data_IF_785837477985
#
_entry.id   IF_785837477985
#
_cell.length_a   1.000
_cell.length_b   1.000
_cell.length_c   1.000
_cell.angle_alpha   90.00
_cell.angle_beta   90.00
_cell.angle_gamma   90.00
#
_symmetry.space_group_name_H-M   'P 1'
#
loop_
_entity.id
_entity.type
_entity.pdbx_description
1 polymer ?
#
# COMPACT_ATOMS: atom_id res chain seq x y z
N UNK A 1 -3.60 -14.45 23.95
CA UNK A 1 -2.12 -14.13 23.02
C UNK A 1 -1.08 -14.22 23.19
N UNK A 2 -0.58 -15.15 22.58
CA UNK A 2 1.05 -15.51 22.61
C UNK A 2 1.72 -14.53 21.34
N UNK A 3 2.58 -13.90 21.69
CA UNK A 3 3.46 -13.08 20.88
C UNK A 3 4.95 -13.93 20.62
N UNK A 4 5.25 -14.05 19.54
CA UNK A 4 7.18 -15.02 19.32
C UNK A 4 7.37 -13.59 18.44
N UNK A 5 8.99 -13.39 18.65
CA UNK A 5 9.20 -12.34 17.66
C UNK A 5 9.69 -13.43 16.61
N UNK A 6 10.07 -12.93 15.19
CA UNK A 6 10.60 -13.36 13.66
C UNK A 6 11.57 -12.66 13.24
N UNK A 7 12.48 -12.94 12.55
CA UNK A 7 13.53 -12.93 12.14
C UNK A 7 12.36 -12.50 10.23
N UNK A 8 12.09 -11.59 9.42
CA UNK A 8 11.60 -11.38 8.19
C UNK A 8 12.41 -10.63 7.19
N UNK A 9 12.32 -10.60 5.98
CA UNK A 9 12.66 -9.58 5.11
C UNK A 9 11.92 -8.49 4.74
N UNK A 10 11.90 -7.34 4.51
CA UNK A 10 10.93 -6.58 3.63
C UNK A 10 11.94 -6.57 2.89
N UNK A 11 10.90 -6.65 1.40
CA UNK A 11 10.79 -6.26 0.29
C UNK A 11 10.40 -5.01 -0.57
N UNK A 12 11.22 -4.26 -0.75
CA UNK A 12 10.39 -2.94 -1.44
C UNK A 12 10.98 -3.12 -2.74
N UNK A 13 9.89 -2.39 -3.63
CA UNK A 13 9.86 -2.04 -5.50
C UNK A 13 11.02 -0.53 -5.56
N UNK A 14 11.44 -0.99 -6.19
CA UNK A 14 12.59 0.44 -6.78
C UNK A 14 12.16 0.96 -7.32
N UNK A 15 12.03 2.18 -7.60
CA UNK A 15 11.43 3.14 -8.92
C UNK A 15 11.76 3.12 -10.09
N UNK A 16 12.10 2.25 -10.93
CA UNK A 16 12.87 2.45 -12.35
C UNK A 16 13.24 3.60 -12.75
N UNK A 17 12.20 4.92 -12.59
CA UNK A 17 11.94 5.89 -13.50
C UNK A 17 13.09 6.80 -12.64
N UNK A 18 13.46 6.84 -11.20
CA UNK A 18 14.80 8.50 -10.55
C UNK A 18 15.54 7.25 -9.70
N UNK A 19 15.43 5.77 -10.11
CA UNK A 19 16.40 5.24 -8.80
C UNK A 19 16.76 5.48 -7.60
N UNK A 20 15.63 6.12 -6.86
CA UNK A 20 16.30 6.84 -5.57
C UNK A 20 15.73 6.80 -4.65
N UNK A 21 14.16 6.27 -4.69
CA UNK A 21 12.83 6.26 -4.45
C UNK A 21 12.25 4.94 -4.74
N UNK A 22 11.18 4.14 -4.07
CA UNK A 22 10.76 3.38 -4.23
C UNK A 22 9.30 3.44 -4.17
N UNK A 23 8.24 2.31 -4.79
CA UNK A 23 7.18 2.86 -4.55
C UNK A 23 6.14 2.30 -3.30
N UNK A 24 5.11 2.93 -3.09
CA UNK A 24 4.34 2.83 -1.83
C UNK A 24 2.72 2.92 -2.36
N UNK A 25 2.05 2.20 -1.82
CA UNK A 25 0.60 2.57 -1.93
C UNK A 25 0.42 3.89 -1.83
N UNK A 26 -0.84 4.49 -3.00
CA UNK A 26 -0.67 5.73 -2.59
C UNK A 26 -2.19 5.99 -1.80
N UNK A 27 -2.16 7.16 -0.95
CA UNK A 27 -2.72 7.27 -0.16
C UNK A 27 -4.42 7.53 -0.50
N UNK A 28 -4.90 7.81 -2.06
CA UNK A 28 -5.96 7.44 -2.40
C UNK A 28 -6.08 6.19 -3.40
N UNK A 29 -6.67 5.29 -2.46
CA UNK A 29 -6.80 3.46 -2.83
C UNK A 29 -7.73 3.72 -3.62
N UNK A 30 -7.09 3.85 -4.84
CA UNK A 30 -7.34 4.12 -6.49
C UNK A 30 -7.05 2.20 -6.99
N UNK A 31 -7.98 1.53 -6.32
CA UNK A 31 -8.29 0.32 -6.82
C UNK A 31 -8.81 -0.16 -8.19
N UNK A 32 -7.98 -0.30 -9.00
CA UNK A 32 -8.49 -0.76 -10.32
C UNK A 32 -9.33 -1.99 -10.20
N UNK A 33 -10.43 -2.56 -10.27
CA UNK A 33 -11.24 -3.49 -10.63
C UNK A 33 -10.97 -4.89 -11.24
N UNK A 34 -9.71 -5.11 -11.73
CA UNK A 34 -8.89 -5.78 -12.92
C UNK A 34 -8.75 -6.98 -12.23
N UNK A 35 -8.23 -8.59 -13.09
CA UNK A 35 -7.95 -9.62 -12.46
C UNK A 35 -6.76 -10.10 -12.74
N UNK A 36 -5.89 -9.74 -12.04
CA UNK A 36 -5.73 -9.66 -10.75
C UNK A 36 -5.96 -8.10 -10.33
N UNK A 37 -6.30 -8.02 -9.32
CA UNK A 37 -6.73 -6.08 -8.67
C UNK A 37 -5.58 -5.71 -8.97
N UNK A 38 -5.42 -4.30 -8.85
CA UNK A 38 -4.13 -3.47 -8.91
C UNK A 38 -4.63 -2.21 -8.11
N UNK A 39 -3.26 -1.80 -7.56
CA UNK A 39 -3.14 -0.87 -6.51
C UNK A 39 -2.34 0.14 -7.23
N UNK A 40 -2.91 1.42 -6.96
CA UNK A 40 -2.25 2.62 -7.62
C UNK A 40 -1.13 2.75 -6.31
N UNK A 41 0.03 3.05 -6.86
CA UNK A 41 1.26 3.19 -6.16
C UNK A 41 2.18 4.62 -6.10
N UNK A 42 2.69 5.69 -5.63
CA UNK A 42 3.69 6.65 -5.87
C UNK A 42 4.94 6.31 -5.32
N UNK A 43 5.96 6.53 -5.98
CA UNK A 43 7.26 6.41 -5.88
C UNK A 43 7.05 7.66 -4.87
N UNK A 44 7.88 7.32 -3.57
CA UNK A 44 8.77 7.98 -2.87
C UNK A 44 9.15 8.98 -2.92
N UNK A 45 10.38 9.15 -3.29
CA UNK A 45 10.81 10.46 -4.10
C UNK A 45 10.23 11.10 -5.63
N UNK A 46 9.85 10.71 -6.50
CA UNK A 46 9.83 11.51 -7.50
C UNK A 46 8.20 11.61 -8.06
N UNK A 47 7.20 10.92 -7.36
CA UNK A 47 5.76 10.72 -7.33
C UNK A 47 5.30 10.08 -8.16
N UNK A 48 6.18 9.32 -9.54
CA UNK A 48 5.52 8.76 -10.48
C UNK A 48 4.64 7.43 -10.00
N UNK A 49 3.57 7.70 -10.88
CA UNK A 49 2.33 6.91 -10.55
C UNK A 49 2.93 5.26 -11.22
N UNK A 50 2.26 4.09 -10.60
CA UNK A 50 2.45 3.10 -11.19
C UNK A 50 1.02 2.07 -10.52
N UNK A 51 0.62 1.14 -11.18
CA UNK A 51 -0.57 0.20 -10.96
C UNK A 51 0.24 -1.21 -10.67
N UNK A 52 -0.01 -1.56 -9.53
CA UNK A 52 0.41 -2.69 -9.06
C UNK A 52 -0.15 -4.09 -8.01
N UNK A 53 0.14 -5.40 -9.18
CA UNK A 53 -0.47 -6.77 -8.63
C UNK A 53 -0.33 -6.54 -7.33
N UNK A 54 0.94 -6.50 -6.27
CA UNK A 54 1.00 -6.67 -5.06
C UNK A 54 1.12 -5.33 -3.91
N UNK A 55 0.71 -4.98 -3.25
CA UNK A 55 1.09 -4.25 -2.42
C UNK A 55 2.54 -4.21 -1.55
N UNK A 56 2.99 -3.07 -2.00
CA UNK A 56 4.52 -2.41 -1.35
C UNK A 56 4.96 -1.67 0.06
N UNK A 57 5.21 -1.56 0.84
CA UNK A 57 6.57 -2.91 0.61
C UNK A 57 5.84 -4.48 1.33
N UNK A 58 6.44 -5.55 0.67
CA UNK A 58 5.95 -6.90 1.11
C UNK A 58 7.08 -7.40 2.47
N UNK A 59 6.48 -8.22 3.19
CA UNK A 59 7.05 -9.04 4.30
C UNK A 59 7.35 -10.30 3.48
N UNK A 60 8.45 -10.55 3.42
CA UNK A 60 8.63 -12.09 2.60
C UNK A 60 9.19 -13.33 4.91
N UNK A 61 8.67 -14.21 4.61
CA UNK A 61 8.92 -14.88 5.70
C UNK A 61 8.64 -16.33 5.43
N UNK A 62 9.50 -17.25 6.04
CA UNK A 62 9.47 -18.83 5.45
C UNK A 62 8.92 -19.06 4.21
N UNK A 63 9.88 -18.07 3.04
CA UNK A 63 9.54 -18.52 1.44
C UNK A 63 8.08 -17.63 1.16
N UNK A 64 7.57 -16.85 2.23
CA UNK A 64 6.33 -16.51 1.79
C UNK A 64 6.00 -15.47 1.70
N UNK A 65 5.57 -14.75 1.23
CA UNK A 65 5.24 -12.98 0.69
C UNK A 65 4.01 -12.66 2.09
N UNK A 66 4.04 -11.91 2.14
CA UNK A 66 2.82 -11.35 3.13
C UNK A 66 2.65 -9.78 2.85
N UNK A 67 1.74 -9.48 2.85
CA UNK A 67 1.26 -7.82 2.08
C UNK A 67 0.84 -7.22 3.34
N UNK A 68 0.97 -5.82 3.80
CA UNK A 68 0.54 -5.24 5.15
C UNK A 68 -1.34 -5.38 5.14
N UNK A 69 -1.81 -4.97 6.35
CA UNK A 69 -2.90 -5.11 6.54
C UNK A 69 -3.50 -3.51 6.36
N UNK A 70 -2.69 -2.71 5.63
CA UNK A 70 -2.98 -1.20 5.92
C UNK A 70 -4.03 -0.64 4.54
N UNK A 71 -3.85 -2.52 3.52
CA UNK A 71 -5.04 -1.90 2.53
C UNK A 71 -5.86 -2.71 2.72
N UNK A 72 -6.35 -3.55 4.30
CA UNK A 72 -7.42 -3.76 4.37
C UNK A 72 -7.80 -2.30 5.21
N UNK A 73 -8.34 -1.37 4.80
CA UNK A 73 -8.99 -0.40 5.35
C UNK A 73 -10.72 -0.92 4.95
N UNK A 74 -11.66 -1.52 6.36
CA UNK A 74 -12.88 -1.84 5.89
C UNK A 74 -13.42 -1.00 5.71
N UNK A 75 -14.26 -0.92 4.85
CA UNK A 75 -15.40 0.20 3.87
C UNK A 75 -15.73 1.60 5.41
N UNK A 76 -14.62 2.58 5.12
CA UNK A 76 -14.82 3.78 5.92
C UNK A 76 -16.33 4.42 5.35
N UNK A 77 -17.49 3.72 5.75
CA UNK A 77 -18.86 4.40 5.18
C UNK A 77 -18.45 6.09 5.28
N UNK A 78 -19.11 6.40 4.47
CA UNK A 78 -19.13 7.73 3.70
C UNK A 78 -19.91 8.70 4.24
N UNK A 79 -20.34 8.24 5.42
CA UNK A 79 -21.34 9.39 6.23
C UNK A 79 -20.84 9.67 7.43
N UNK A 80 -19.59 10.08 7.60
CA UNK A 80 -19.16 10.67 8.87
C UNK A 80 -17.88 12.11 8.06
N UNK A 81 -18.66 12.53 7.33
CA UNK A 81 -17.68 14.46 7.38
C UNK A 81 -19.59 15.25 7.09
N UNK A 82 -19.76 15.30 8.75
CA UNK A 82 -19.95 16.33 8.56
C UNK A 82 -19.65 17.85 8.90
N UNK A 83 -19.24 18.30 7.84
CA UNK A 83 -18.57 19.64 7.47
C UNK A 83 -19.19 20.90 8.47
N UNK A 84 -19.28 20.89 9.78
CA UNK A 84 -19.20 21.97 10.38
C UNK A 84 -18.88 22.81 9.78
N UNK A 85 -19.14 24.00 8.80
CA UNK A 85 -19.53 25.11 8.29
C UNK A 85 -19.88 25.65 9.14
N UNK A 86 -18.95 26.53 10.08
CA UNK A 86 -19.76 27.67 11.49
C UNK A 86 -19.16 28.94 10.34
N UNK A 87 -20.28 29.32 9.82
CA UNK A 87 -20.20 30.86 10.05
C UNK A 87 -20.35 31.69 10.52
#
# INVERSE_FOLDING_TARGET
MIEKQIQATLKEMECSACEKGVFRLALDLAVEDTNPKQWLHACSHCKREVYLTKVYPIIEYKDRDFMLADSLRFERSSDSISLHNNK
#
